data_IF_169964329360
#
_entry.id   IF_169964329360
#
_cell.length_a   1.000
_cell.length_b   1.000
_cell.length_c   1.000
_cell.angle_alpha   90.00
_cell.angle_beta   90.00
_cell.angle_gamma   90.00
#
_symmetry.space_group_name_H-M   'P 1'
#
loop_
_entity.id
_entity.type
_entity.pdbx_description
1 polymer ?
#
# COMPACT_ATOMS: atom_id res chain seq x y z
N UNK A 1 5.22 -1.36 -1.89
CA UNK A 1 3.70 -1.22 -1.76
C UNK A 1 3.33 -3.28 -2.14
N UNK A 2 2.11 -4.02 -1.83
CA UNK A 2 2.09 -5.21 -2.72
C UNK A 2 0.35 -5.24 -2.70
N UNK A 3 0.30 -5.60 -3.51
CA UNK A 3 -1.33 -5.78 -4.27
C UNK A 3 -1.85 -6.91 -3.06
N UNK A 4 -3.15 -6.86 -2.51
CA UNK A 4 -3.23 -8.21 -1.55
C UNK A 4 -3.30 -9.45 -2.25
N UNK A 5 -3.40 -10.00 -3.32
CA UNK A 5 -3.29 -10.95 -3.64
C UNK A 5 -2.43 -11.59 -4.38
N UNK A 6 -1.34 -10.87 -4.31
CA UNK A 6 0.12 -11.53 -4.23
C UNK A 6 0.51 -11.40 -3.13
N UNK A 7 -0.02 -10.82 -1.71
CA UNK A 7 0.30 -11.03 -0.76
C UNK A 7 -0.23 -12.33 -0.31
N UNK A 8 -1.83 -12.53 -0.95
CA UNK A 8 -1.82 -13.65 -0.55
C UNK A 8 -1.52 -15.59 -0.63
N UNK A 9 -0.49 -14.73 -1.68
CA UNK A 9 0.16 -15.79 -2.43
C UNK A 9 1.65 -16.48 -1.81
N UNK A 10 1.72 -15.00 -1.49
CA UNK A 10 3.08 -15.38 -0.80
C UNK A 10 2.37 -16.01 0.53
N UNK A 11 1.85 -15.58 1.35
CA UNK A 11 1.23 -16.53 2.58
C UNK A 11 1.07 -17.64 2.53
N UNK A 12 0.61 -18.12 1.05
CA UNK A 12 0.50 -19.97 1.04
C UNK A 12 1.88 -20.17 0.62
N UNK A 13 2.66 -19.55 0.05
CA UNK A 13 3.84 -20.12 0.13
C UNK A 13 4.59 -20.65 1.29
N UNK A 14 4.16 -19.17 2.03
CA UNK A 14 5.17 -19.50 3.78
C UNK A 14 4.63 -20.41 3.97
N UNK A 15 3.24 -20.81 4.11
CA UNK A 15 2.91 -22.04 5.32
C UNK A 15 3.50 -23.61 4.39
N UNK A 16 3.66 -23.74 2.65
CA UNK A 16 3.60 -24.47 2.35
C UNK A 16 5.42 -24.93 2.08
N UNK A 17 6.07 -23.79 2.15
CA UNK A 17 7.52 -24.12 1.89
C UNK A 17 8.44 -23.38 2.91
N UNK A 18 8.18 -21.98 3.48
CA UNK A 18 9.13 -21.82 4.14
C UNK A 18 9.38 -22.49 5.35
N UNK A 19 10.91 -22.50 5.60
CA UNK A 19 11.44 -22.39 7.01
C UNK A 19 10.89 -22.26 7.89
N UNK A 20 10.39 -23.16 9.00
CA UNK A 20 10.38 -22.49 10.40
C UNK A 20 10.97 -21.19 10.62
N UNK A 21 10.44 -20.42 11.46
CA UNK A 21 10.87 -19.57 12.15
C UNK A 21 11.45 -18.19 10.83
N UNK A 22 11.41 -18.53 9.71
CA UNK A 22 11.44 -17.73 8.34
C UNK A 22 11.26 -16.19 8.70
N UNK A 23 11.38 -15.29 8.29
CA UNK A 23 10.79 -13.71 8.36
C UNK A 23 11.11 -13.39 6.79
N UNK A 24 9.85 -13.20 6.35
CA UNK A 24 9.62 -12.82 4.65
C UNK A 24 9.03 -11.10 4.53
N UNK A 25 9.90 -10.57 3.64
CA UNK A 25 9.21 -8.97 3.43
C UNK A 25 8.61 -9.42 1.95
N UNK A 26 6.85 -9.43 2.54
CA UNK A 26 5.61 -8.85 1.19
C UNK A 26 5.67 -7.69 0.78
N UNK A 27 7.02 -7.03 -0.04
CA UNK A 27 7.41 -5.93 -0.80
C UNK A 27 7.19 -6.23 -2.25
N UNK A 28 5.97 -5.71 -3.34
CA UNK A 28 6.49 -5.73 -4.57
C UNK A 28 7.09 -4.93 -5.17
N UNK A 29 6.77 -3.47 -4.84
CA UNK A 29 7.39 -2.15 -5.07
C UNK A 29 8.72 -1.94 -3.55
N UNK A 30 9.64 -1.33 -4.44
CA UNK A 30 10.33 -0.55 -2.97
C UNK A 30 10.62 0.49 -3.31
N UNK A 31 9.60 1.49 -2.08
CA UNK A 31 9.44 2.86 -2.28
C UNK A 31 8.39 3.34 -3.23
N UNK A 32 7.01 3.66 -2.50
CA UNK A 32 6.54 4.28 -3.04
C UNK A 32 5.96 5.61 -2.33
N UNK A 33 6.69 7.02 -3.23
CA UNK A 33 6.12 7.91 -2.73
C UNK A 33 4.63 8.24 -1.92
N UNK A 34 4.96 8.85 -0.57
CA UNK A 34 3.25 9.00 -0.07
C UNK A 34 2.86 10.04 -1.01
N UNK A 35 3.84 11.11 -1.28
CA UNK A 35 2.76 12.45 -2.17
C UNK A 35 2.15 11.61 -3.38
N UNK A 36 2.56 10.82 -4.48
CA UNK A 36 2.30 10.35 -5.23
C UNK A 36 1.18 9.57 -5.08
N UNK A 37 1.15 9.00 -3.96
CA UNK A 37 -0.05 8.53 -3.76
C UNK A 37 -1.06 9.73 -3.06
N UNK A 38 -0.81 10.51 -2.29
CA UNK A 38 -1.97 11.72 -1.67
C UNK A 38 -2.29 12.11 -3.60
N UNK A 39 -1.47 12.86 -4.52
CA UNK A 39 -1.68 13.49 -5.54
C UNK A 39 -2.93 12.28 -6.45
N UNK A 40 -2.80 11.23 -6.34
CA UNK A 40 -3.49 10.34 -7.58
C UNK A 40 -4.56 9.92 -7.02
N UNK A 41 -4.98 9.78 -5.11
CA UNK A 41 -6.56 10.53 -4.49
C UNK A 41 -7.40 11.83 -4.90
N UNK A 42 -5.82 12.97 -4.81
CA UNK A 42 -6.73 14.12 -4.55
C UNK A 42 -7.09 14.53 -6.06
N UNK A 43 -6.72 14.04 -7.21
CA UNK A 43 -7.30 13.93 -8.44
C UNK A 43 -8.18 13.33 -8.97
N UNK A 44 -8.32 12.10 -8.00
CA UNK A 44 -9.68 11.78 -8.12
C UNK A 44 -10.98 11.48 -7.80
N UNK A 45 -10.74 12.32 -6.06
CA UNK A 45 -11.88 12.94 -5.41
C UNK A 45 -11.86 14.63 -5.58
N UNK A 46 -11.24 15.19 -7.07
CA UNK A 46 -11.55 16.66 -7.11
C UNK A 46 -10.87 17.40 -5.98
N UNK A 47 -10.20 16.76 -5.02
CA UNK A 47 -9.33 18.03 -3.46
C UNK A 47 -8.15 18.21 -3.76
N UNK A 48 -7.43 19.98 -3.67
CA UNK A 48 -6.24 19.89 -2.98
C UNK A 48 -4.97 19.02 -2.46
N UNK A 49 -3.51 18.94 -2.94
CA UNK A 49 -3.00 18.29 -2.20
C UNK A 49 -2.21 19.14 -1.43
N UNK A 50 -1.69 19.06 -0.07
CA UNK A 50 -0.88 19.73 0.47
C UNK A 50 -0.40 19.53 1.49
N UNK A 51 1.20 20.18 1.34
CA UNK A 51 2.54 19.61 2.43
C UNK A 51 2.13 20.12 3.93
N UNK A 52 2.79 19.03 4.70
CA UNK A 52 2.25 19.54 6.11
C UNK A 52 3.84 19.60 6.89
N UNK A 53 4.08 20.40 7.39
CA UNK A 53 5.60 20.88 7.85
C UNK A 53 5.78 19.46 8.94
N UNK A 54 6.90 18.98 9.16
CA UNK A 54 7.18 18.41 10.35
C UNK A 54 6.92 18.06 11.70
N UNK A 55 6.63 19.60 12.18
CA UNK A 55 6.39 20.33 13.62
C UNK A 55 4.67 20.14 13.71
N UNK A 56 3.81 20.25 12.48
CA UNK A 56 2.48 19.70 12.29
C UNK A 56 2.23 18.42 12.13
N UNK A 57 2.85 17.99 11.55
CA UNK A 57 2.11 16.36 11.41
C UNK A 57 1.64 15.44 12.68
N UNK A 58 2.38 15.70 14.04
CA UNK A 58 2.05 14.94 14.67
C UNK A 58 0.03 15.55 15.38
N UNK A 59 -0.25 17.17 15.16
CA UNK A 59 -1.34 17.14 14.68
C UNK A 59 -2.58 16.96 13.95
N UNK A 60 -2.01 16.88 12.73
CA UNK A 60 -2.83 16.22 10.97
C UNK A 60 -2.59 14.87 11.53
N UNK A 61 -1.82 13.86 11.49
CA UNK A 61 -1.50 12.26 11.25
C UNK A 61 -2.18 11.85 12.65
N UNK A 62 -1.47 12.25 13.92
CA UNK A 62 -1.76 11.82 15.07
C UNK A 62 -0.57 10.76 15.41
N UNK A 63 -0.84 9.69 16.04
CA UNK A 63 0.11 8.50 16.22
C UNK A 63 0.51 7.76 14.94
N UNK A 64 0.13 8.72 13.72
CA UNK A 64 0.89 7.85 12.63
C UNK A 64 1.88 8.90 12.07
N UNK A 65 1.96 10.10 12.57
CA UNK A 65 3.43 10.99 12.36
C UNK A 65 4.18 10.19 12.33
N UNK A 66 4.92 9.93 13.34
CA UNK A 66 5.72 9.50 13.05
C UNK A 66 6.48 8.53 12.19
N UNK A 67 5.76 7.29 11.95
CA UNK A 67 5.98 6.47 10.37
C UNK A 67 5.65 6.94 9.64
N UNK A 68 4.68 7.75 9.09
CA UNK A 68 4.64 8.44 7.97
C UNK A 68 5.85 10.08 7.70
N UNK A 69 6.59 10.45 8.68
CA UNK A 69 7.81 11.06 8.35
C UNK A 69 9.00 10.32 8.26
N UNK A 70 9.04 9.04 8.11
CA UNK A 70 10.44 8.20 7.88
C UNK A 70 10.18 7.78 6.50
N UNK A 71 11.21 7.55 5.68
CA UNK A 71 11.61 6.99 4.99
C UNK A 71 11.96 5.27 5.19
N UNK A 72 11.16 4.46 4.58
CA UNK A 72 11.34 3.24 5.60
C UNK A 72 11.07 2.14 4.21
N UNK A 73 12.31 2.03 3.08
CA UNK A 73 12.26 1.12 1.78
C UNK A 73 11.91 -0.64 2.61
N UNK A 74 11.68 -1.06 1.78
CA UNK A 74 12.03 -2.76 2.15
C UNK A 74 12.31 -3.67 1.39
N UNK A 75 13.08 -4.20 0.58
CA UNK A 75 13.04 -5.20 -0.62
C UNK A 75 12.71 -5.96 0.16
N UNK A 76 11.93 -7.30 -1.14
CA UNK A 76 11.46 -8.62 -0.88
C UNK A 76 12.50 -9.62 -2.01
N UNK A 77 14.09 -9.46 -1.95
CA UNK A 77 14.54 -9.84 -2.91
C UNK A 77 15.09 -11.23 -2.25
N UNK A 78 15.40 -11.20 -0.77
CA UNK A 78 15.49 -12.88 -0.21
C UNK A 78 14.27 -13.49 -0.04
N UNK A 79 12.94 -12.47 0.08
CA UNK A 79 11.54 -13.62 -0.31
C UNK A 79 11.66 -14.42 -1.36
N UNK A 80 11.74 -13.59 -2.42
CA UNK A 80 11.81 -14.23 -3.96
C UNK A 80 12.43 -14.99 -4.43
N UNK A 81 13.62 -15.15 -3.60
CA UNK A 81 14.63 -16.35 -4.34
C UNK A 81 14.86 -17.04 -2.82
N UNK A 82 13.89 -17.46 -1.96
CA UNK A 82 13.36 -18.30 -1.08
C UNK A 82 12.77 -19.10 -1.52
N UNK A 83 11.38 -18.34 -1.98
CA UNK A 83 10.02 -19.10 -1.89
C UNK A 83 9.56 -18.98 -3.62
N UNK A 84 10.71 -18.88 -4.46
CA UNK A 84 10.29 -18.18 -5.86
C UNK A 84 8.72 -17.47 -6.47
N UNK A 85 8.54 -16.49 -5.14
CA UNK A 85 7.57 -15.63 -5.02
C UNK A 85 7.63 -14.15 -6.02
N UNK A 86 7.06 -14.40 -7.16
CA UNK A 86 7.07 -13.33 -7.95
C UNK A 86 5.78 -12.72 -8.23
N UNK A 87 5.85 -11.38 -7.72
CA UNK A 87 4.49 -10.45 -7.47
C UNK A 87 3.96 -10.45 -9.26
N UNK A 88 2.53 -10.12 -9.41
CA UNK A 88 2.22 -10.48 -11.06
C UNK A 88 0.94 -9.40 -11.12
N UNK A 89 0.29 -8.33 -9.92
CA UNK A 89 -0.49 -7.88 -10.09
C UNK A 89 -0.02 -6.09 -10.33
N UNK A 90 -0.83 -5.21 -10.84
CA UNK A 90 -0.23 -3.69 -10.80
C UNK A 90 -0.03 -3.06 -9.23
N UNK A 91 1.33 -2.33 -9.45
CA UNK A 91 1.67 -1.75 -8.43
C UNK A 91 0.84 -0.60 -7.70
N UNK A 92 1.12 0.28 -6.58
CA UNK A 92 0.38 0.74 -6.16
C UNK A 92 -0.09 1.68 -7.10
N UNK A 93 0.23 2.49 -7.37
CA UNK A 93 -0.38 4.06 -8.46
C UNK A 93 -1.19 3.39 -9.06
N UNK A 94 -0.53 2.40 -10.19
CA UNK A 94 -1.64 1.83 -11.42
C UNK A 94 -2.63 1.51 -10.52
N UNK A 95 -2.91 0.32 -9.72
CA UNK A 95 -4.12 -0.14 -9.13
C UNK A 95 -4.75 1.55 -8.71
N UNK A 96 -4.23 2.64 -7.91
CA UNK A 96 -5.17 3.59 -7.92
C UNK A 96 -5.56 4.47 -8.61
N UNK A 97 -4.90 4.17 -9.78
CA UNK A 97 -5.73 4.87 -11.81
C UNK A 97 -6.39 4.29 -12.25
N UNK A 98 -6.82 3.03 -11.99
CA UNK A 98 -7.84 2.22 -12.39
C UNK A 98 -9.66 2.52 -11.83
N UNK A 99 -9.30 3.87 -10.60
CA UNK A 99 -10.67 4.36 -10.27
C UNK A 99 -11.69 3.38 -9.30
N UNK A 100 -11.70 2.27 -9.21
CA UNK A 100 -12.38 1.70 -8.24
C UNK A 100 -12.54 1.88 -6.81
N UNK A 101 -11.28 2.44 -5.93
CA UNK A 101 -11.72 3.10 -4.91
C UNK A 101 -12.48 4.39 -4.66
N UNK A 102 -12.85 5.18 -5.91
CA UNK A 102 -13.28 6.13 -5.83
C UNK A 102 -14.82 6.52 -6.18
N UNK A 103 -15.49 5.13 -6.49
CA UNK A 103 -16.90 5.13 -6.91
C UNK A 103 -17.67 4.43 -5.76
N UNK A 104 -18.35 5.63 -5.32
CA UNK A 104 -19.40 5.27 -4.04
C UNK A 104 -20.49 3.98 -4.77
N UNK A 105 -20.08 2.70 -4.37
CA UNK A 105 -21.27 1.65 -4.21
C UNK A 105 -22.32 2.36 -3.33
N UNK A 106 -22.61 3.11 -3.40
CA UNK A 106 -24.06 3.76 -2.18
C UNK A 106 -25.42 2.84 -2.78
N UNK A 107 -25.67 2.25 -2.19
CA UNK A 107 -27.01 1.25 -2.69
C UNK A 107 -27.88 2.90 -2.18
N UNK A 108 -28.79 3.25 -2.63
CA UNK A 108 -29.83 4.58 -2.64
C UNK A 108 -30.66 3.86 -1.01
N UNK A 109 -30.52 4.27 -0.12
CA UNK A 109 -31.58 4.21 1.03
C UNK A 109 -32.92 4.87 0.71
N UNK A 110 -33.60 4.43 -0.36
CA UNK A 110 -34.90 4.62 -0.48
C UNK A 110 -35.23 5.58 1.23
N UNK A 111 -35.52 6.75 1.74
CA UNK A 111 -36.68 6.70 2.68
C UNK A 111 -38.05 6.64 2.36
N UNK A 112 -38.76 6.13 3.17
CA UNK A 112 -40.23 5.70 3.44
C UNK A 112 -40.42 7.05 4.32
#
# INVERSE_FOLDING_TARGET
AVHRLDAARLFRLAVEEAPAGSVLHGAAEEGVALRDVAEVIGRHLGVPVASVAPEDAAGHFGWLAGMLAQDIPASSELTRELLGWEPVRPGLLADLEEGHYFTAQGTPVTSL
#
